data_IF_312284747640
#
_entry.id   IF_312284747640
#
_cell.length_a   1.000
_cell.length_b   1.000
_cell.length_c   1.000
_cell.angle_alpha   90.00
_cell.angle_beta   90.00
_cell.angle_gamma   90.00
#
_symmetry.space_group_name_H-M   'P 1'
#
loop_
_entity.id
_entity.type
_entity.pdbx_description
1 polymer ?
#
# COMPACT_ATOMS: atom_id res chain seq x y z
N UNK A 1 -12.96 -6.04 -27.11
CA UNK A 1 -12.36 -5.92 -25.54
C UNK A 1 -11.62 -4.23 -25.75
N UNK A 2 -11.49 -3.29 -25.64
CA UNK A 2 -10.56 -2.07 -26.07
C UNK A 2 -9.60 -2.36 -25.19
N UNK A 3 -8.15 -2.76 -26.14
CA UNK A 3 -6.99 -2.15 -25.35
C UNK A 3 -6.65 -0.82 -25.26
N UNK A 4 -6.33 -0.28 -24.02
CA UNK A 4 -5.77 0.12 -23.65
C UNK A 4 -4.13 0.65 -23.90
N UNK A 5 -3.70 1.75 -23.28
CA UNK A 5 -2.46 2.27 -23.64
C UNK A 5 -1.54 0.89 -22.78
N UNK A 6 -0.42 0.52 -23.41
CA UNK A 6 0.14 -0.38 -22.69
C UNK A 6 -0.15 -1.75 -23.12
N UNK A 7 -1.65 -2.08 -23.89
CA UNK A 7 -2.20 -3.46 -24.00
C UNK A 7 -2.66 -3.98 -23.02
N UNK A 8 -2.77 -3.73 -21.92
CA UNK A 8 -3.69 -3.63 -20.57
C UNK A 8 -5.36 -3.17 -20.87
N UNK A 9 -6.71 -4.13 -20.72
CA UNK A 9 -7.76 -3.34 -20.62
C UNK A 9 -7.99 -2.64 -19.24
N UNK A 10 -8.69 -1.50 -18.91
CA UNK A 10 -9.36 -0.44 -17.75
C UNK A 10 -9.50 -1.75 -16.97
N UNK A 11 -10.07 -2.69 -17.30
CA UNK A 11 -10.34 -3.34 -15.58
C UNK A 11 -9.30 -4.01 -14.93
N UNK A 12 -8.25 -3.96 -15.95
CA UNK A 12 -6.85 -5.21 -14.77
C UNK A 12 -6.32 -3.74 -14.63
N UNK A 13 -6.29 -2.91 -15.25
CA UNK A 13 -5.69 -1.71 -13.99
C UNK A 13 -6.16 -1.34 -12.80
N UNK A 14 -7.49 -0.92 -13.06
CA UNK A 14 -8.02 -0.77 -11.98
C UNK A 14 -8.26 -2.00 -10.92
N UNK A 15 -8.10 -2.64 -11.28
CA UNK A 15 -8.17 -3.85 -10.66
C UNK A 15 -6.38 -4.52 -9.25
N UNK A 16 -5.73 -3.52 -9.50
CA UNK A 16 -4.53 -3.24 -8.81
C UNK A 16 -4.32 -2.02 -8.16
N UNK A 17 -5.91 -1.54 -8.14
CA UNK A 17 -6.12 -0.12 -7.52
C UNK A 17 -6.22 -0.27 -6.00
N UNK A 18 -5.78 0.60 -4.99
CA UNK A 18 -6.02 0.43 -3.62
C UNK A 18 -6.48 1.97 -3.38
N UNK A 19 -7.93 2.39 -3.85
CA UNK A 19 -8.13 3.84 -3.81
C UNK A 19 -8.47 3.71 -2.21
N UNK A 20 -7.60 5.65 -2.09
CA UNK A 20 -7.14 5.30 -0.60
C UNK A 20 -7.41 6.95 -0.02
N UNK A 21 -8.06 6.92 1.10
CA UNK A 21 -8.01 8.26 2.08
C UNK A 21 -7.93 7.86 3.18
N UNK A 22 -6.71 9.01 3.74
CA UNK A 22 -6.09 8.77 5.15
C UNK A 22 -6.03 10.18 5.37
N UNK A 23 -6.27 11.00 5.07
CA UNK A 23 -6.64 12.53 5.42
C UNK A 23 -7.24 12.74 7.13
N UNK A 24 -6.60 13.03 7.86
CA UNK A 24 -7.17 12.65 9.32
C UNK A 24 -8.36 13.81 9.35
N UNK A 25 -8.60 14.69 8.41
CA UNK A 25 -9.89 15.63 8.35
C UNK A 25 -10.86 14.73 7.67
N UNK A 26 -11.13 13.71 7.12
CA UNK A 26 -11.92 13.20 5.89
C UNK A 26 -13.06 12.79 6.78
N UNK A 27 -14.28 12.92 6.16
CA UNK A 27 -15.97 13.20 6.70
C UNK A 27 -16.21 11.76 6.43
N UNK A 28 -17.50 11.20 7.25
CA UNK A 28 -18.26 9.82 6.73
C UNK A 28 -18.68 9.70 4.99
N UNK A 29 -19.38 11.12 4.62
CA UNK A 29 -19.90 11.40 3.50
C UNK A 29 -18.56 10.76 2.46
N UNK A 30 -17.43 11.55 2.64
CA UNK A 30 -16.28 11.25 1.43
C UNK A 30 -15.89 9.81 1.90
N UNK A 31 -15.90 9.04 2.70
CA UNK A 31 -15.76 7.70 3.06
C UNK A 31 -16.98 6.86 2.00
N UNK A 32 -18.29 7.14 1.90
CA UNK A 32 -19.22 6.64 1.21
C UNK A 32 -18.31 7.11 -0.46
N UNK A 33 -18.08 8.21 -0.47
CA UNK A 33 -17.84 8.56 -2.23
C UNK A 33 -16.71 7.48 -2.58
N UNK A 34 -16.05 7.29 -1.13
CA UNK A 34 -14.51 6.49 -1.94
C UNK A 34 -15.11 5.34 -1.87
N UNK A 35 -16.06 4.60 -1.16
CA UNK A 35 -16.63 3.13 -1.63
C UNK A 35 -17.50 3.22 -3.06
N UNK A 36 -18.49 3.89 -3.34
CA UNK A 36 -19.25 3.78 -4.40
C UNK A 36 -18.06 4.25 -5.33
N UNK A 37 -17.90 4.88 -5.76
CA UNK A 37 -16.74 5.52 -6.64
C UNK A 37 -15.66 4.43 -7.17
N UNK A 38 -14.57 3.75 -6.07
CA UNK A 38 -13.69 2.62 -6.03
C UNK A 38 -14.43 1.49 -7.01
N UNK A 39 -16.11 0.97 -6.20
CA UNK A 39 -16.63 -0.04 -6.86
C UNK A 39 -16.83 0.20 -8.30
N UNK A 40 -17.28 1.15 -8.68
CA UNK A 40 -18.06 1.84 -10.16
C UNK A 40 -16.49 1.98 -10.74
N UNK A 41 -15.49 2.05 -10.43
CA UNK A 41 -14.40 1.99 -11.56
C UNK A 41 -13.78 0.62 -11.35
N UNK A 42 -14.20 -0.27 -10.19
CA UNK A 42 -13.34 -1.68 -10.51
C UNK A 42 -12.21 -2.14 -9.64
N UNK A 43 -11.94 -0.93 -8.30
CA UNK A 43 -10.67 -0.92 -7.69
C UNK A 43 -10.73 -2.72 -7.06
N UNK A 44 -9.23 -2.52 -6.53
CA UNK A 44 -9.75 -3.90 -5.70
C UNK A 44 -9.53 -3.57 -4.50
N UNK A 45 -9.20 -2.62 -3.73
CA UNK A 45 -10.08 -2.16 -2.53
C UNK A 45 -9.46 -0.79 -2.04
N UNK A 46 -10.36 -0.99 -1.10
CA UNK A 46 -10.52 0.82 -0.56
C UNK A 46 -9.14 0.54 1.04
N UNK A 47 -8.68 1.95 1.24
CA UNK A 47 -8.05 1.96 2.20
C UNK A 47 -8.49 3.12 3.14
N UNK A 48 -8.73 3.07 4.26
CA UNK A 48 -9.30 4.36 5.10
C UNK A 48 -8.46 4.21 6.47
N UNK A 49 -8.76 5.33 7.17
CA UNK A 49 -8.06 5.40 8.37
C UNK A 49 -9.03 4.50 9.56
N UNK A 50 -8.31 3.64 10.65
CA UNK A 50 -9.01 2.43 11.38
C UNK A 50 -10.20 2.88 12.22
N UNK A 51 -10.52 4.62 12.17
CA UNK A 51 -12.13 4.93 12.90
C UNK A 51 -13.05 5.25 12.22
N UNK A 52 -12.75 4.95 10.24
CA UNK A 52 -14.12 4.63 9.36
C UNK A 52 -13.98 3.13 8.96
N UNK A 53 -13.13 2.43 9.60
CA UNK A 53 -12.90 0.65 8.89
C UNK A 53 -14.13 0.16 9.46
N UNK A 54 -15.31 0.12 10.09
CA UNK A 54 -16.31 -0.26 10.29
C UNK A 54 -17.75 0.00 9.90
N UNK A 55 -17.60 1.39 9.28
CA UNK A 55 -18.35 2.32 8.40
C UNK A 55 -18.24 1.99 7.16
N UNK A 56 -16.96 1.79 6.40
CA UNK A 56 -16.78 1.40 5.12
C UNK A 56 -17.38 0.08 5.06
N UNK A 57 -16.94 -0.80 6.22
CA UNK A 57 -17.15 -2.42 5.71
C UNK A 57 -19.07 -2.29 5.41
N UNK A 58 -19.67 -1.53 6.28
CA UNK A 58 -20.65 -1.67 6.27
C UNK A 58 -21.41 -1.20 4.90
N UNK A 59 -20.76 -0.51 3.86
CA UNK A 59 -21.13 0.44 2.88
C UNK A 59 -21.11 -0.67 1.96
N UNK A 60 -19.61 -1.47 2.42
CA UNK A 60 -19.34 -2.32 1.49
C UNK A 60 -19.96 -3.65 1.26
N UNK A 61 -20.71 -4.06 2.24
CA UNK A 61 -21.63 -4.99 2.69
C UNK A 61 -22.83 -4.23 1.95
N UNK A 62 -23.60 -3.66 2.32
CA UNK A 62 -24.87 -2.96 1.77
C UNK A 62 -25.08 -2.69 0.24
N UNK A 63 -23.94 -2.20 -0.32
CA UNK A 63 -23.81 -2.59 -2.35
C UNK A 63 -23.31 -3.84 -2.47
N UNK A 64 -23.39 -4.87 -1.50
CA UNK A 64 -22.82 -6.05 -2.49
C UNK A 64 -21.67 -5.73 -3.29
N UNK A 65 -20.38 -4.79 -2.85
CA UNK A 65 -19.60 -4.61 -3.46
C UNK A 65 -18.47 -5.20 -3.40
N UNK A 66 -17.67 -6.25 -4.54
CA UNK A 66 -16.65 -7.01 -4.40
C UNK A 66 -14.96 -5.92 -4.43
N UNK A 67 -15.32 -5.62 -3.26
CA UNK A 67 -13.96 -4.78 -2.88
C UNK A 67 -13.52 -5.10 -1.34
N UNK A 68 -11.72 -5.06 -1.16
CA UNK A 68 -11.29 -5.67 -0.21
C UNK A 68 -11.44 -4.30 0.52
N UNK A 69 -11.70 -4.37 2.15
CA UNK A 69 -11.05 -3.62 3.01
C UNK A 69 -9.72 -3.30 3.49
N UNK A 70 -9.50 -2.48 3.27
CA UNK A 70 -7.60 -2.35 4.13
C UNK A 70 -8.35 -0.90 5.03
N UNK A 71 -7.42 -1.08 5.85
CA UNK A 71 -7.05 0.13 6.91
C UNK A 71 -5.10 0.37 7.26
N UNK A 72 -4.97 1.10 7.86
CA UNK A 72 -3.64 1.54 8.09
C UNK A 72 -3.35 0.80 10.09
N UNK A 73 -2.26 0.80 10.20
CA UNK A 73 -2.06 0.89 11.30
C UNK A 73 -0.32 1.56 12.17
N UNK A 74 -0.95 1.85 12.99
CA UNK A 74 0.13 3.09 13.59
C UNK A 74 0.96 4.19 12.22
N UNK A 75 0.08 4.28 11.92
CA UNK A 75 0.23 5.66 10.79
C UNK A 75 0.00 6.79 10.77
N UNK A 76 0.87 7.74 10.63
CA UNK A 76 1.79 7.60 9.40
C UNK A 76 3.09 7.27 9.99
N UNK A 77 3.54 7.59 11.95
CA UNK A 77 4.74 7.31 12.44
C UNK A 77 5.68 5.73 12.04
N UNK A 78 4.57 5.16 12.59
CA UNK A 78 5.42 3.45 12.82
C UNK A 78 6.08 3.81 14.48
N UNK A 79 5.27 4.61 15.57
CA UNK A 79 6.24 4.69 16.44
C UNK A 79 5.69 4.53 17.79
N UNK A 80 4.63 3.29 17.92
CA UNK A 80 4.00 2.67 18.94
C UNK A 80 4.84 1.45 19.10
N UNK A 81 4.83 0.80 19.99
CA UNK A 81 5.16 -0.43 20.58
C UNK A 81 4.32 -1.66 19.84
N UNK A 82 4.97 -2.66 19.79
CA UNK A 82 5.25 -4.16 18.91
C UNK A 82 2.61 -4.56 19.19
N UNK A 83 2.92 -4.47 20.95
CA UNK A 83 1.75 -5.36 21.29
C UNK A 83 0.55 -3.91 21.14
N UNK A 84 0.82 -3.11 21.03
CA UNK A 84 -0.20 -1.92 20.69
C UNK A 84 -0.69 -2.00 19.39
N UNK A 85 0.33 -2.06 18.50
CA UNK A 85 0.10 -2.72 17.25
C UNK A 85 -0.40 -3.80 16.72
N UNK A 86 -0.38 -4.37 17.18
CA UNK A 86 -0.67 -6.07 17.33
C UNK A 86 -2.14 -6.04 18.00
N UNK A 87 -2.47 -5.67 18.79
CA UNK A 87 -3.71 -5.33 19.38
C UNK A 87 -4.67 -4.54 18.20
N UNK A 88 -3.80 -3.15 17.51
CA UNK A 88 -4.75 -2.76 16.44
C UNK A 88 -4.98 -3.66 15.29
N UNK A 89 -4.09 -4.61 15.15
CA UNK A 89 -4.71 -5.38 13.70
C UNK A 89 -5.55 -6.44 14.14
N UNK A 90 -5.53 -7.23 15.51
CA UNK A 90 -6.52 -7.40 16.66
C UNK A 90 -7.80 -7.10 15.94
N UNK A 91 -8.34 -5.69 16.16
CA UNK A 91 -9.06 -4.52 16.13
C UNK A 91 -9.09 -4.86 14.73
N UNK A 92 -8.68 -4.13 13.95
CA UNK A 92 -9.12 -3.91 12.74
C UNK A 92 -9.85 -5.24 12.03
N UNK A 93 -9.46 -6.17 12.54
CA UNK A 93 -9.86 -7.78 11.95
C UNK A 93 -11.11 -7.72 12.43
N UNK A 94 -11.64 -7.54 14.17
CA UNK A 94 -12.75 -7.55 14.28
C UNK A 94 -14.26 -7.08 13.73
N UNK A 95 -13.49 -5.56 12.95
CA UNK A 95 -14.36 -4.81 12.12
C UNK A 95 -14.37 -5.23 10.73
N UNK A 96 -13.92 -6.75 10.63
CA UNK A 96 -14.03 -6.96 8.95
C UNK A 96 -13.34 -6.61 8.01
N UNK A 97 -11.94 -5.99 8.45
CA UNK A 97 -10.40 -5.50 8.18
C UNK A 97 -10.38 -6.30 7.09
N UNK A 98 -10.14 -6.96 6.09
CA UNK A 98 -9.18 -7.68 4.97
C UNK A 98 -7.82 -7.71 4.99
N UNK A 99 -7.39 -6.35 4.60
CA UNK A 99 -5.49 -6.11 4.89
C UNK A 99 -5.52 -4.86 5.58
N UNK A 100 -3.97 -5.16 6.15
CA UNK A 100 -3.35 -4.00 6.80
C UNK A 100 -2.19 -3.73 5.97
N UNK A 101 -2.01 -2.12 6.27
CA UNK A 101 -0.90 -1.33 5.61
C UNK A 101 -0.42 -0.91 6.97
N UNK A 102 0.74 -1.29 7.46
CA UNK A 102 1.44 -1.15 8.87
C UNK A 102 2.96 -0.29 8.44
N UNK A 103 3.56 0.63 9.07
CA UNK A 103 4.51 1.48 8.81
C UNK A 103 5.52 0.63 9.96
N UNK A 104 6.79 0.50 9.28
CA UNK A 104 7.85 0.34 9.52
C UNK A 104 8.43 0.93 10.65
N UNK A 105 8.89 0.31 11.91
CA UNK A 105 9.68 0.95 13.16
C UNK A 105 10.92 2.02 12.94
N UNK A 106 10.54 3.26 12.22
CA UNK A 106 11.50 4.02 11.50
C UNK A 106 12.66 4.25 12.26
N UNK A 107 11.98 4.93 13.70
CA UNK A 107 13.26 4.91 14.51
C UNK A 107 14.39 4.01 15.63
N UNK A 108 13.63 2.47 14.91
CA UNK A 108 14.37 1.71 15.14
C UNK A 108 15.51 1.57 13.93
N UNK A 109 14.95 1.86 12.43
CA UNK A 109 16.34 1.40 11.55
C UNK A 109 17.14 2.73 11.32
N UNK A 110 16.73 3.80 11.54
CA UNK A 110 17.53 5.01 12.62
C UNK A 110 18.79 4.85 13.20
N UNK A 111 18.11 4.03 14.33
CA UNK A 111 19.17 3.58 15.07
C UNK A 111 19.79 2.18 15.17
N UNK A 112 19.97 2.12 13.24
CA UNK A 112 20.72 0.29 13.48
C UNK A 112 19.95 -0.57 14.01
N UNK A 113 19.48 -0.27 14.77
CA UNK A 113 18.13 -1.74 15.37
C UNK A 113 17.58 -2.89 14.55
N UNK A 114 18.10 -3.07 13.48
CA UNK A 114 17.53 -4.44 12.56
C UNK A 114 16.71 -5.24 13.20
N UNK A 115 17.48 -6.12 14.14
CA UNK A 115 16.99 -7.13 14.71
C UNK A 115 16.01 -6.85 15.86
N UNK A 116 15.30 -5.30 16.28
CA UNK A 116 13.98 -5.32 16.81
C UNK A 116 12.90 -5.07 15.94
N UNK A 117 13.70 -4.31 14.80
CA UNK A 117 12.60 -4.25 13.80
C UNK A 117 12.16 -5.47 12.87
N UNK A 118 12.86 -6.64 13.02
CA UNK A 118 12.76 -7.60 12.59
C UNK A 118 11.63 -8.68 13.42
N UNK A 119 12.15 -8.78 14.58
CA UNK A 119 10.90 -9.14 15.85
C UNK A 119 9.89 -8.55 15.81
N UNK A 120 9.55 -7.03 15.59
CA UNK A 120 8.54 -6.40 15.55
C UNK A 120 7.76 -6.82 14.43
N UNK A 121 7.72 -7.05 13.11
CA UNK A 121 7.55 -7.47 11.59
C UNK A 121 6.95 -8.52 12.22
N UNK A 122 7.97 -9.57 12.53
CA UNK A 122 7.54 -10.71 12.20
C UNK A 122 6.42 -11.49 13.49
N UNK A 123 6.49 -10.32 14.66
CA UNK A 123 5.33 -10.62 15.42
C UNK A 123 4.17 -10.38 14.94
N UNK A 124 3.98 -9.01 14.20
CA UNK A 124 3.00 -8.48 13.40
C UNK A 124 2.13 -9.15 12.41
N UNK A 125 3.23 -9.98 11.32
CA UNK A 125 2.38 -11.16 10.28
C UNK A 125 2.16 -11.65 11.12
N UNK A 126 2.74 -12.26 11.61
CA UNK A 126 2.12 -13.98 12.99
C UNK A 126 0.72 -13.53 13.21
N UNK A 127 0.55 -11.89 14.05
CA UNK A 127 -1.00 -11.38 14.73
C UNK A 127 -1.92 -11.67 13.35
N UNK A 128 -1.40 -10.66 12.50
CA UNK A 128 -2.21 -10.47 11.08
C UNK A 128 -2.63 -12.12 10.03
N UNK A 129 -1.88 -13.16 10.26
CA UNK A 129 -2.53 -13.94 9.69
C UNK A 129 -3.09 -14.98 10.88
N UNK A 130 -3.01 -15.19 12.06
CA UNK A 130 -3.94 -15.58 12.65
C UNK A 130 -5.33 -14.91 12.56
N UNK A 131 -5.57 -13.85 12.31
CA UNK A 131 -6.64 -13.28 12.30
C UNK A 131 -7.04 -13.32 10.77
N UNK A 132 -6.65 -13.83 10.03
CA UNK A 132 -6.80 -14.19 8.58
C UNK A 132 -6.59 -12.79 8.08
N UNK A 133 -5.94 -12.02 7.94
CA UNK A 133 -5.27 -10.94 7.39
C UNK A 133 -4.21 -10.57 6.85
N UNK A 134 -4.76 -9.97 5.46
CA UNK A 134 -2.98 -9.63 4.75
C UNK A 134 -2.39 -8.32 5.38
N UNK A 135 -1.31 -8.43 5.40
CA UNK A 135 -0.03 -7.70 6.00
C UNK A 135 1.10 -7.19 5.09
N UNK A 136 0.90 -5.48 4.91
CA UNK A 136 1.59 -4.92 4.03
C UNK A 136 2.63 -4.14 4.88
N UNK A 137 3.42 -3.99 4.86
CA UNK A 137 4.73 -2.97 5.69
C UNK A 137 5.24 -1.94 4.73
N UNK A 138 4.86 -0.89 5.15
CA UNK A 138 5.37 0.18 4.77
C UNK A 138 7.14 0.70 5.13
N UNK A 139 7.65 0.87 4.71
CA UNK A 139 8.84 0.78 4.51
C UNK A 139 9.63 2.27 4.77
N UNK A 140 8.59 3.40 3.81
CA UNK A 140 9.01 5.29 4.29
C UNK A 140 10.10 5.48 3.46
N UNK A 141 10.34 4.75 2.57
CA UNK A 141 11.54 5.07 1.48
C UNK A 141 12.25 6.30 1.13
N UNK A 142 11.15 7.10 1.75
CA UNK A 142 11.90 8.90 2.21
C UNK A 142 13.04 9.08 3.32
N UNK A 143 12.79 8.33 4.40
CA UNK A 143 13.41 8.65 5.38
C UNK A 143 14.98 7.55 5.57
N UNK A 144 15.09 6.71 4.77
CA UNK A 144 16.03 5.90 4.88
C UNK A 144 17.18 6.01 3.56
N UNK A 145 18.44 5.98 4.54
CA UNK A 145 19.74 5.92 3.02
C UNK A 145 19.28 4.76 2.13
N UNK A 146 20.14 4.60 1.08
CA UNK A 146 19.90 3.67 0.36
C UNK A 146 21.07 2.31 1.16
N UNK A 147 21.51 1.89 2.18
CA UNK A 147 22.00 0.66 3.27
C UNK A 147 20.96 0.62 3.88
N UNK A 148 20.38 1.77 4.53
CA UNK A 148 19.42 1.39 5.56
C UNK A 148 18.04 0.80 4.66
N UNK A 149 17.65 1.17 3.26
CA UNK A 149 16.77 0.51 2.81
C UNK A 149 17.12 -0.66 2.25
N UNK A 150 17.96 -1.39 1.65
CA UNK A 150 18.65 -2.98 1.69
C UNK A 150 18.19 -3.48 2.82
N UNK A 151 18.90 -3.06 3.69
CA UNK A 151 18.72 -3.79 5.19
C UNK A 151 17.38 -3.96 5.69
N UNK A 152 16.20 -2.74 5.39
CA UNK A 152 14.76 -3.09 5.73
C UNK A 152 14.08 -3.95 4.90
N UNK A 153 14.33 -3.58 3.71
CA UNK A 153 13.58 -4.46 2.59
C UNK A 153 14.13 -5.93 2.79
N UNK A 154 15.44 -6.50 2.96
CA UNK A 154 15.96 -7.81 3.30
C UNK A 154 14.54 -8.13 4.55
N UNK A 155 14.69 -7.13 5.79
CA UNK A 155 13.82 -7.51 6.73
C UNK A 155 12.46 -8.19 7.00
N UNK A 156 11.84 -7.44 5.97
CA UNK A 156 10.47 -7.17 5.28
C UNK A 156 10.29 -8.23 4.46
N UNK A 157 11.01 -8.65 3.66
CA UNK A 157 11.26 -9.65 3.17
C UNK A 157 10.92 -11.00 3.78
N UNK A 158 11.27 -11.07 4.83
CA UNK A 158 11.74 -12.70 5.69
C UNK A 158 11.05 -12.20 6.69
N UNK A 159 10.21 -11.07 7.26
CA UNK A 159 9.57 -10.94 7.88
C UNK A 159 7.93 -11.87 8.37
N UNK A 160 7.81 -12.39 6.70
CA UNK A 160 6.42 -12.83 6.85
C UNK A 160 5.30 -11.97 6.12
N UNK A 161 5.23 -10.95 5.54
CA UNK A 161 5.05 -9.56 5.40
C UNK A 161 4.66 -10.23 4.29
N UNK A 162 3.14 -9.71 3.38
CA UNK A 162 2.90 -10.63 2.26
C UNK A 162 2.82 -9.09 1.14
N UNK A 163 3.12 -8.06 1.17
CA UNK A 163 3.88 -7.14 0.72
C UNK A 163 4.84 -5.86 1.05
N UNK A 164 5.83 -5.21 0.23
CA UNK A 164 6.35 -4.05 0.79
C UNK A 164 5.63 -3.18 0.45
N UNK A 165 5.58 -2.42 0.98
CA UNK A 165 4.66 -0.95 0.58
C UNK A 165 5.97 0.38 0.37
N UNK A 166 6.14 1.36 -0.72
CA UNK A 166 6.88 2.17 -0.28
C UNK A 166 6.94 3.14 0.59
N UNK A 167 5.79 3.88 0.58
CA UNK A 167 5.36 4.82 1.07
C UNK A 167 3.97 5.42 1.89
N UNK A 168 4.06 6.21 3.21
CA UNK A 168 2.84 6.90 3.45
C UNK A 168 2.24 7.63 2.84
N UNK A 169 2.80 8.85 1.98
CA UNK A 169 2.29 9.73 1.15
C UNK A 169 2.33 10.74 1.99
N UNK A 170 2.80 10.74 3.52
CA UNK A 170 2.34 11.77 4.55
C UNK A 170 3.86 12.43 4.74
N UNK A 171 4.92 11.95 4.15
CA UNK A 171 6.53 12.37 3.79
C UNK A 171 6.89 13.87 4.50
N UNK A 172 7.85 13.86 5.58
CA UNK A 172 8.02 15.08 5.46
C UNK A 172 9.53 15.91 4.68
N UNK A 173 9.10 16.33 3.41
CA UNK A 173 10.33 16.49 2.20
C UNK A 173 11.38 17.48 2.43
N UNK A 174 11.74 18.00 3.89
CA UNK A 174 12.91 18.22 4.03
C UNK A 174 13.41 18.07 4.66
N UNK A 175 13.13 16.52 5.40
CA UNK A 175 14.00 15.45 5.93
C UNK A 175 14.34 14.58 4.97
N UNK A 176 14.14 14.48 3.66
CA UNK A 176 13.46 13.42 2.82
C UNK A 176 14.42 14.12 1.86
N UNK A 177 14.98 15.43 1.55
CA UNK A 177 15.67 15.86 0.50
C UNK A 177 16.73 16.40 1.64
N UNK A 178 17.15 16.03 2.87
CA UNK A 178 18.72 16.37 3.51
C UNK A 178 19.21 14.83 3.35
N UNK A 179 18.77 14.04 3.04
CA UNK A 179 19.14 12.66 2.45
C UNK A 179 19.27 12.38 1.34
N UNK A 180 18.94 13.22 0.53
CA UNK A 180 19.10 13.01 -1.23
C UNK A 180 18.13 12.08 -1.88
N UNK A 181 17.07 12.04 -0.80
CA UNK A 181 15.78 11.45 -1.19
C UNK A 181 14.62 12.14 -2.00
N UNK A 182 13.46 11.60 -2.49
CA UNK A 182 12.42 12.52 -2.94
C UNK A 182 11.20 11.65 -2.08
N UNK A 183 9.97 12.09 -2.12
CA UNK A 183 8.65 12.05 -1.18
C UNK A 183 8.35 10.77 -1.88
N UNK A 184 7.31 9.81 -1.89
CA UNK A 184 6.18 9.40 -2.70
C UNK A 184 6.92 8.09 -3.01
N UNK A 185 6.12 7.15 -3.84
CA UNK A 185 6.89 6.28 -4.91
C UNK A 185 7.59 6.34 -5.70
N UNK A 186 8.78 5.82 -6.33
CA UNK A 186 9.83 6.47 -6.87
C UNK A 186 10.65 4.80 -7.37
N UNK A 187 10.68 4.89 -9.24
CA UNK A 187 11.08 3.48 -9.50
C UNK A 187 12.16 3.26 -9.09
N UNK A 188 13.12 3.70 -9.07
CA UNK A 188 14.65 3.35 -8.46
C UNK A 188 14.11 2.48 -7.28
N UNK A 189 13.52 2.88 -6.40
CA UNK A 189 13.40 2.39 -5.43
C UNK A 189 12.51 0.41 -5.26
N UNK A 190 11.36 0.94 -5.90
CA UNK A 190 10.60 -0.34 -6.37
C UNK A 190 11.19 -1.01 -7.38
N UNK A 191 12.44 -1.04 -8.23
CA UNK A 191 13.47 -1.76 -8.59
C UNK A 191 14.43 -2.49 -8.15
N UNK A 192 14.88 -1.96 -6.77
CA UNK A 192 15.37 -2.14 -5.44
C UNK A 192 14.71 -3.24 -5.03
N UNK A 193 13.63 -3.11 -4.43
CA UNK A 193 12.16 -3.68 -4.06
C UNK A 193 12.38 -5.01 -4.96
N UNK A 194 12.35 -5.41 -6.24
CA UNK A 194 12.30 -6.75 -7.42
C UNK A 194 13.68 -6.96 -7.31
N UNK A 195 14.20 -6.28 -7.42
CA UNK A 195 15.84 -7.01 -7.53
C UNK A 195 16.04 -7.94 -5.84
N UNK A 196 16.06 -7.34 -4.88
CA UNK A 196 15.86 -8.21 -3.33
C UNK A 196 14.97 -8.89 -3.40
N UNK A 197 13.83 -8.95 -3.61
CA UNK A 197 12.95 -10.09 -4.15
C UNK A 197 13.20 -11.28 -4.44
N UNK A 198 14.20 -11.33 -5.42
CA UNK A 198 14.78 -12.63 -6.17
C UNK A 198 15.41 -13.61 -5.18
N UNK A 199 16.37 -12.75 -4.42
CA UNK A 199 16.80 -13.75 -3.35
C UNK A 199 16.13 -13.81 -2.08
N UNK A 200 15.16 -13.00 -1.80
CA UNK A 200 14.86 -13.48 0.26
C UNK A 200 13.36 -13.92 0.23
N UNK A 201 12.57 -13.15 -0.87
CA UNK A 201 11.12 -13.72 -1.44
C UNK A 201 10.81 -13.21 -2.75
N UNK A 202 10.77 -14.59 -3.05
CA UNK A 202 10.66 -14.09 -4.81
C UNK A 202 8.76 -13.73 -4.87
N UNK A 203 8.27 -14.31 -4.06
CA UNK A 203 6.15 -14.13 -3.80
C UNK A 203 5.92 -13.13 -3.36
N UNK A 204 6.85 -12.39 -2.76
CA UNK A 204 5.83 -10.66 -1.71
C UNK A 204 5.58 -10.40 -2.81
N UNK A 205 4.80 -9.30 -2.49
CA UNK A 205 3.74 -7.82 -3.35
C UNK A 205 4.79 -7.02 -3.20
N UNK A 206 4.80 -6.22 -4.28
CA UNK A 206 5.30 -4.88 -4.06
C UNK A 206 4.18 -3.73 -4.32
N UNK A 207 3.90 -2.71 -3.45
CA UNK A 207 3.18 -1.53 -3.31
C UNK A 207 3.27 -0.58 -3.93
N UNK A 208 3.96 0.40 -4.58
CA UNK A 208 3.80 1.72 -4.68
C UNK A 208 2.55 2.68 -4.23
N UNK A 209 3.17 3.30 -3.52
CA UNK A 209 2.33 4.59 -2.96
C UNK A 209 2.84 6.04 -2.69
N UNK A 210 2.26 6.59 -2.85
CA UNK A 210 2.30 8.12 -2.60
C UNK A 210 2.54 8.70 -4.15
N UNK A 211 1.80 9.78 -4.41
CA UNK A 211 1.80 11.05 -5.07
C UNK A 211 1.50 10.38 -6.78
N UNK A 212 1.00 9.13 -6.83
CA UNK A 212 0.69 8.26 -8.35
C UNK A 212 -0.63 9.10 -8.42
N UNK A 213 -0.41 9.76 -9.55
CA UNK A 213 -1.25 10.33 -10.59
C UNK A 213 -2.15 10.19 -11.88
N UNK A 214 -1.47 9.14 -12.54
CA UNK A 214 -1.38 8.95 -14.26
C UNK A 214 -0.87 7.45 -14.65
N UNK A 215 -1.18 7.01 -15.43
CA UNK A 215 -1.79 5.02 -16.16
C UNK A 215 -0.24 5.37 -16.22
N UNK A 216 0.61 6.15 -16.87
CA UNK A 216 2.34 6.23 -16.91
C UNK A 216 3.00 5.94 -15.87
N UNK A 217 2.44 6.77 -14.79
CA UNK A 217 3.39 6.08 -13.73
C UNK A 217 2.90 4.85 -12.86
N UNK A 218 1.81 4.34 -13.09
CA UNK A 218 1.59 3.23 -12.61
C UNK A 218 2.38 2.13 -13.46
N UNK A 219 2.38 1.91 -15.19
CA UNK A 219 2.75 1.62 -15.25
C UNK A 219 4.49 1.22 -15.58
N UNK A 220 5.16 2.41 -15.24
CA UNK A 220 6.23 2.67 -15.28
C UNK A 220 7.03 2.18 -14.09
N UNK A 221 6.00 1.79 -12.67
CA UNK A 221 6.37 1.20 -11.27
C UNK A 221 5.94 -0.10 -11.60
N UNK A 222 4.91 -0.56 -12.24
CA UNK A 222 4.71 -2.07 -13.06
C UNK A 222 5.36 -2.83 -13.46
N UNK A 223 6.61 -1.95 -14.41
CA UNK A 223 7.79 -2.42 -15.30
C UNK A 223 8.85 -2.22 -13.87
N UNK A 224 9.04 -1.62 -13.32
CA UNK A 224 10.69 -1.66 -12.66
C UNK A 224 10.30 -2.53 -11.66
N UNK A 225 8.83 -2.97 -10.84
CA UNK A 225 8.12 -3.99 -10.25
C UNK A 225 9.13 -5.37 -10.43
N UNK A 226 9.26 -5.65 -12.39
CA UNK A 226 9.10 -6.90 -12.62
C UNK A 226 7.70 -7.94 -12.51
N UNK A 227 6.87 -7.52 -12.01
CA UNK A 227 6.08 -8.49 -11.13
C UNK A 227 4.46 -7.97 -12.31
N UNK A 228 3.86 -9.32 -12.65
CA UNK A 228 2.65 -9.26 -13.21
C UNK A 228 1.53 -8.14 -13.02
N UNK A 229 0.83 -7.97 -13.84
CA UNK A 229 -0.85 -6.81 -13.40
C UNK A 229 -1.53 -8.01 -12.64
N UNK A 230 -1.42 -8.31 -11.20
CA UNK A 230 -2.05 -9.26 -10.84
C UNK A 230 -1.70 -8.74 -8.99
N UNK A 231 -3.26 -8.10 -8.81
CA UNK A 231 -3.29 -7.62 -7.41
C UNK A 231 -2.84 -8.70 -6.57
N UNK A 232 -2.31 -10.09 -6.42
CA UNK A 232 -1.60 -10.86 -4.79
C UNK A 232 -0.09 -10.26 -5.44
N UNK A 233 0.80 -9.60 -6.47
CA UNK A 233 1.61 -9.44 -6.50
C UNK A 233 2.24 -7.83 -6.99
N UNK A 234 1.40 -6.99 -7.26
CA UNK A 234 1.42 -5.71 -7.78
C UNK A 234 0.24 -4.93 -7.33
N UNK A 235 0.57 -3.91 -6.57
CA UNK A 235 -0.95 -3.28 -6.05
C UNK A 235 -0.35 -1.73 -6.03
N UNK A 236 -1.40 -0.38 -5.98
CA UNK A 236 -1.04 0.76 -6.61
C UNK A 236 -1.54 1.09 -5.27
N UNK A 237 -1.58 2.33 -4.03
CA UNK A 237 -2.18 2.72 -3.29
C UNK A 237 -2.47 4.32 -4.20
N UNK A 238 -3.39 5.27 -4.10
CA UNK A 238 -3.00 5.82 -5.01
C UNK A 238 -4.53 7.01 -4.12
N UNK A 239 -4.88 7.76 -3.74
CA UNK A 239 -5.99 8.78 -3.90
C UNK A 239 -6.56 9.31 -5.26
N UNK A 240 -5.85 8.85 -6.23
CA UNK A 240 -5.98 9.56 -7.30
C UNK A 240 -6.60 8.54 -8.16
N UNK A 241 -7.59 7.82 -8.07
CA UNK A 241 -7.96 6.11 -8.42
C UNK A 241 -8.75 6.82 -9.48
N UNK A 242 -9.49 7.89 -9.45
CA UNK A 242 -10.64 8.49 -10.48
C UNK A 242 -9.70 9.28 -11.51
N UNK A 243 -9.54 9.58 -11.15
CA UNK A 243 -8.03 10.66 -12.28
C UNK A 243 -6.93 9.26 -13.25
N UNK A 244 -7.04 8.11 -12.88
CA UNK A 244 -6.26 7.24 -13.70
C UNK A 244 -7.86 6.61 -14.26
N UNK A 245 -8.61 6.23 -13.41
CA UNK A 245 -9.62 6.04 -14.66
C UNK A 245 -10.17 6.51 -15.61
N UNK A 246 -10.44 7.92 -15.49
CA UNK A 246 -10.49 8.62 -16.36
C UNK A 246 -9.75 8.75 -17.93
N UNK A 247 -8.61 9.14 -17.24
CA UNK A 247 -7.15 8.25 -18.18
C UNK A 247 -7.13 7.44 -19.54
N UNK A 248 -7.28 6.31 -18.58
CA UNK A 248 -8.15 4.88 -19.46
C UNK A 248 -9.58 4.62 -20.10
N UNK A 249 -10.33 5.75 -19.70
CA UNK A 249 -11.68 5.40 -20.36
C UNK A 249 -11.56 6.35 -21.40
N UNK A 250 -10.81 7.57 -21.71
CA UNK A 250 -10.48 8.62 -22.84
C UNK A 250 -9.70 8.24 -24.09
N UNK A 251 -8.55 7.26 -23.49
CA UNK A 251 -7.55 6.10 -24.20
C UNK A 251 -8.10 5.15 -24.71
N UNK A 252 -9.28 4.46 -24.33
CA UNK A 252 -10.60 3.29 -24.70
C UNK A 252 -10.81 3.74 -26.27
N UNK A 253 -11.63 5.08 -26.23
CA UNK A 253 -12.25 5.74 -26.91
C UNK A 253 -11.62 6.19 -27.89
N UNK A 254 -10.25 6.37 -28.46
CA UNK A 254 -9.67 6.93 -29.06
C UNK A 254 -8.98 5.95 -30.20
N UNK A 255 -9.10 4.47 -29.66
CA UNK A 255 -8.55 3.33 -30.74
C UNK A 255 -10.19 2.93 -31.46
#
# INVERSE_FOLDING_TARGET
MAYGLHGYATSQVMGVIDSTLLRPYSTLAEVRYLVEEAAAMGCYSVCVNMAHAAYARHLIDEGGYRLRLCTVIDFPFGASTTDVRAEAIRRAADKGVEEVDVVAPITYVKSGRLEAVERDLRRLASVAHAEGVLIKVIVEDAYTTRAEKEALYRVVMLSGADFIKTSTGFEEPSYASSLGNQVGARVENVRLMAELSKAYNPNIGIKPAGGIRSVSQVMELLEASGRPLDPRLFRVGTSSARRIWEELQRTSQSI
#
